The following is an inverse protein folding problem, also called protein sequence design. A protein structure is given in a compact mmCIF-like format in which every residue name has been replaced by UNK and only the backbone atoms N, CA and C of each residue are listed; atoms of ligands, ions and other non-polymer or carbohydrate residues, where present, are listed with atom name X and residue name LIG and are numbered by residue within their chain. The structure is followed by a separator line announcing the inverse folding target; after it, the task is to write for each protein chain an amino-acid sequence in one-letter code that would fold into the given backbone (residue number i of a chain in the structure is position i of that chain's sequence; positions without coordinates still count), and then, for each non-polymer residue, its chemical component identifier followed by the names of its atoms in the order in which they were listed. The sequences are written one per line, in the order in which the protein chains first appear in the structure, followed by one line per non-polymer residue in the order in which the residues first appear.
data_IF_843019511311
#
_entry.id   IF_843019511311
#
_cell.length_a   1.000
_cell.length_b   1.000
_cell.length_c   1.000
_cell.angle_alpha   90.00
_cell.angle_beta   90.00
_cell.angle_gamma   90.00
#
_symmetry.space_group_name_H-M   'P 1'
#
loop_
_entity.id
_entity.type
_entity.pdbx_description
1 polymer ?
#
# COMPACT_ATOMS: atom_id res chain seq x y z
N UNK A 1 -5.79 -16.19 -14.49
CA UNK A 1 -6.41 -15.36 -12.97
C UNK A 1 -6.85 -13.93 -13.28
N UNK A 2 -7.99 -13.37 -13.61
CA UNK A 2 -7.71 -12.29 -13.96
C UNK A 2 -7.12 -11.24 -12.70
N UNK A 3 -6.43 -10.22 -13.30
CA UNK A 3 -5.38 -9.54 -12.13
C UNK A 3 -5.74 -8.79 -11.63
N UNK A 4 -6.93 -8.23 -11.70
CA UNK A 4 -7.40 -7.39 -10.75
C UNK A 4 -8.26 -8.24 -9.58
N UNK A 5 -8.49 -9.50 -9.85
CA UNK A 5 -8.96 -10.42 -8.76
C UNK A 5 -7.27 -10.80 -7.96
N UNK A 6 -6.24 -10.79 -8.86
CA UNK A 6 -5.21 -11.60 -7.75
C UNK A 6 -4.96 -10.28 -7.07
N UNK A 7 -4.76 -9.01 -7.61
CA UNK A 7 -4.61 -7.98 -6.93
C UNK A 7 -5.12 -7.77 -5.36
N UNK A 8 -6.15 -7.72 -5.90
CA UNK A 8 -7.55 -7.69 -4.36
C UNK A 8 -7.40 -8.64 -3.80
N UNK A 9 -7.11 -10.07 -3.69
CA UNK A 9 -6.56 -11.44 -3.55
C UNK A 9 -5.38 -10.68 -2.45
N UNK A 10 -4.25 -10.41 -2.72
CA UNK A 10 -3.35 -10.34 -2.15
C UNK A 10 -3.07 -8.68 -1.09
N UNK A 11 -4.24 -7.98 -1.81
CA UNK A 11 -4.48 -6.92 -0.59
C UNK A 11 -5.31 -7.33 0.55
N UNK A 12 -5.91 -7.95 0.52
CA UNK A 12 -7.04 -9.20 1.79
C UNK A 12 -5.86 -9.82 2.56
N UNK A 13 -5.03 -10.79 1.85
CA UNK A 13 -4.00 -11.03 2.70
C UNK A 13 -2.94 -10.46 3.34
N UNK A 14 -2.72 -8.95 2.75
CA UNK A 14 -1.80 -7.88 3.65
C UNK A 14 -2.73 -7.55 4.74
N UNK A 15 -3.92 -7.06 4.20
CA UNK A 15 -4.55 -6.87 5.22
C UNK A 15 -4.80 -7.30 6.50
N UNK A 16 -5.17 -8.79 6.38
CA UNK A 16 -5.34 -9.56 7.10
C UNK A 16 -4.06 -9.84 7.98
N UNK A 17 -2.83 -9.91 7.34
CA UNK A 17 -1.85 -10.00 7.66
C UNK A 17 -1.29 -8.72 8.81
N UNK A 18 -1.39 -7.91 8.57
CA UNK A 18 -1.27 -6.65 9.05
C UNK A 18 -1.96 -6.57 10.25
N UNK A 19 -2.73 -6.78 10.34
CA UNK A 19 -4.17 -6.24 10.81
C UNK A 19 -4.45 -7.32 12.43
N UNK A 20 -3.48 -8.21 11.79
CA UNK A 20 -3.73 -9.50 12.88
C UNK A 20 -2.37 -9.69 13.87
N UNK A 21 -1.24 -8.95 13.11
CA UNK A 21 0.14 -8.70 13.90
C UNK A 21 -0.03 -7.44 14.74
N UNK A 22 -0.89 -6.16 13.94
CA UNK A 22 -1.09 -4.89 15.19
C UNK A 22 -2.12 -5.46 16.37
N UNK A 23 -2.89 -6.25 16.13
CA UNK A 23 -3.58 -6.46 17.40
C UNK A 23 -3.02 -7.48 18.09
N UNK A 24 -2.31 -8.29 18.33
CA UNK A 24 -1.97 -9.54 18.76
C UNK A 24 -1.17 -8.43 19.60
N UNK A 25 -0.01 -7.15 18.94
CA UNK A 25 0.49 -6.22 19.50
C UNK A 25 -0.26 -5.28 20.63
N UNK A 26 -1.03 -4.85 21.08
CA UNK A 26 -2.31 -4.42 21.72
C UNK A 26 -2.71 -3.09 21.07
N UNK A 27 -2.76 -2.83 19.85
CA UNK A 27 -3.74 -2.30 19.25
C UNK A 27 -5.34 -2.80 19.19
N UNK A 28 -5.78 -1.99 19.38
CA UNK A 28 -7.27 -1.95 19.56
C UNK A 28 -8.02 -0.90 19.23
N UNK A 29 -9.65 -1.30 18.69
CA UNK A 29 -10.35 0.12 18.42
C UNK A 29 -11.41 0.53 19.80
N UNK A 30 -11.12 1.89 20.06
CA UNK A 30 -12.18 2.21 21.40
C UNK A 30 -12.63 3.01 20.64
N UNK A 31 -13.75 2.67 20.37
CA UNK A 31 -14.80 3.86 20.13
C UNK A 31 -16.01 4.07 21.26
N UNK A 32 -17.25 5.00 21.24
CA UNK A 32 -17.99 4.94 21.94
C UNK A 32 -19.27 4.35 21.41
N UNK A 33 -19.39 3.69 20.37
CA UNK A 33 -20.76 3.37 19.90
C UNK A 33 -20.50 1.86 19.01
N UNK A 34 -21.21 1.06 18.01
CA UNK A 34 -20.81 0.39 17.04
C UNK A 34 -20.77 0.90 15.79
N UNK A 35 -21.27 1.95 15.71
CA UNK A 35 -21.24 2.43 13.87
C UNK A 35 -19.57 3.22 14.05
N UNK A 36 -19.47 4.51 14.75
CA UNK A 36 -17.83 4.49 14.81
C UNK A 36 -16.91 3.39 14.66
N UNK A 37 -16.92 2.33 15.68
CA UNK A 37 -16.36 1.29 15.64
C UNK A 37 -16.26 0.81 14.09
N UNK A 38 -17.51 0.32 13.37
CA UNK A 38 -17.61 -0.42 12.36
C UNK A 38 -17.05 0.77 11.48
N UNK A 39 -16.75 2.02 11.22
CA UNK A 39 -16.68 2.84 10.53
C UNK A 39 -14.84 3.44 10.66
N UNK A 40 -13.99 2.92 11.98
CA UNK A 40 -12.71 2.60 12.22
C UNK A 40 -12.07 1.54 11.61
N UNK A 41 -12.45 0.20 11.41
CA UNK A 41 -12.58 -0.93 11.34
C UNK A 41 -12.47 -0.91 10.11
N UNK A 42 -13.49 0.12 9.03
CA UNK A 42 -13.02 -0.55 7.38
C UNK A 42 -12.33 0.38 7.23
N UNK A 43 -12.07 1.75 7.68
CA UNK A 43 -10.92 2.42 6.99
C UNK A 43 -9.56 1.88 7.36
N UNK A 44 -9.85 1.71 8.73
CA UNK A 44 -8.06 0.58 8.52
C UNK A 44 -8.04 -0.20 8.10
N UNK A 45 -9.09 -1.50 7.44
CA UNK A 45 -8.74 -2.38 6.61
C UNK A 45 -8.80 -2.15 5.04
N UNK A 46 -9.90 -0.96 4.72
CA UNK A 46 -9.89 -0.71 3.67
C UNK A 46 -8.34 0.01 3.13
N UNK A 47 -7.61 1.00 4.26
CA UNK A 47 -6.52 1.40 4.14
C UNK A 47 -5.35 0.14 3.74
N UNK A 48 -5.41 -0.60 4.57
CA UNK A 48 -4.37 -1.59 4.50
C UNK A 48 -4.37 -2.21 2.95
N UNK A 49 -5.86 -2.65 2.50
CA UNK A 49 -6.05 -3.56 1.86
C UNK A 49 -5.56 -2.55 0.10
N UNK A 50 -6.10 -1.27 0.41
CA UNK A 50 -5.74 -0.45 -1.11
C UNK A 50 -3.92 0.06 -1.13
N UNK A 51 -3.31 -0.13 0.22
CA UNK A 51 -1.92 -0.01 0.08
C UNK A 51 -1.20 -1.20 -0.66
N UNK A 52 -1.83 -2.41 -0.74
CA UNK A 52 -0.84 -3.91 -0.98
C UNK A 52 -2.06 -3.61 -2.62
N UNK A 53 -2.99 -3.87 -2.37
CA UNK A 53 -3.83 -4.03 -3.53
C UNK A 53 -3.61 -3.10 -5.19
N UNK A 54 -3.14 -2.14 -4.82
CA UNK A 54 -3.23 -1.14 -5.88
C UNK A 54 -1.82 -1.37 -6.35
N UNK A 55 -0.48 -1.20 -5.14
CA UNK A 55 1.06 -1.51 -6.05
C UNK A 55 0.94 -2.70 -7.21
N UNK A 56 0.22 -3.97 -6.29
CA UNK A 56 0.51 -5.41 -7.06
C UNK A 56 -0.62 -4.85 -8.60
N UNK A 57 -1.67 -4.46 -8.66
CA UNK A 57 -2.38 -4.37 -9.62
C UNK A 57 -1.46 -3.22 -10.68
N UNK A 58 -0.56 -2.41 -10.54
CA UNK A 58 0.60 -1.74 -11.00
C UNK A 58 1.94 -2.40 -11.59
N UNK A 59 2.50 -3.29 -10.47
CA UNK A 59 3.46 -4.10 -10.91
C UNK A 59 2.57 -4.86 -12.08
N UNK A 60 1.35 -5.94 -11.85
CA UNK A 60 1.06 -6.57 -12.76
C UNK A 60 0.80 -6.06 -14.62
N UNK A 61 -0.13 -4.81 -13.96
CA UNK A 61 -0.14 -3.76 -15.14
C UNK A 61 0.54 -3.40 -16.07
N UNK A 62 1.27 -2.75 -15.05
CA UNK A 62 2.58 -1.08 -15.82
C UNK A 62 3.93 -1.83 -15.52
N UNK A 63 4.33 -3.10 -14.52
CA UNK A 63 5.18 -3.34 -14.36
C UNK A 63 6.37 -2.30 -13.78
N UNK A 64 5.39 -1.45 -12.73
CA UNK A 64 5.60 -0.22 -11.50
C UNK A 64 6.28 -1.17 -10.35
N UNK A 65 7.64 -1.37 -10.27
CA UNK A 65 8.05 -1.95 -8.89
C UNK A 65 8.32 -0.91 -7.68
N UNK A 66 8.23 0.46 -8.04
CA UNK A 66 8.47 1.25 -7.32
C UNK A 66 7.51 1.21 -6.11
N UNK A 67 5.67 1.63 -6.24
CA UNK A 67 5.03 1.53 -5.46
C UNK A 67 5.02 0.52 -4.60
N UNK A 68 5.07 -1.26 -5.09
CA UNK A 68 5.05 -2.01 -4.25
C UNK A 68 6.75 -1.75 -3.13
N UNK A 69 7.90 -1.56 -3.89
CA UNK A 69 8.76 -1.35 -2.69
C UNK A 69 8.59 -0.38 -1.69
N UNK A 70 7.48 0.40 -2.09
CA UNK A 70 7.21 1.87 -0.87
C UNK A 70 6.36 1.09 0.00
N UNK A 71 5.54 0.30 -0.52
CA UNK A 71 4.97 -0.73 0.86
C UNK A 71 5.47 -1.10 1.34
N UNK A 72 6.39 -2.18 1.35
CA UNK A 72 7.39 -2.96 1.89
C UNK A 72 8.10 -2.34 2.59
N UNK A 73 8.45 -0.54 2.19
CA UNK A 73 9.65 0.20 3.01
C UNK A 73 8.86 0.74 4.25
N UNK A 74 7.46 1.14 3.89
CA UNK A 74 6.57 1.89 5.00
C UNK A 74 6.10 1.10 6.01
N UNK A 75 5.62 -0.39 5.37
CA UNK A 75 5.42 -1.54 6.69
C UNK A 75 7.20 -1.81 7.50
N UNK A 76 7.89 -2.10 7.15
CA UNK A 76 9.29 -2.02 7.18
C UNK A 76 9.94 -1.14 8.20
N UNK A 77 9.88 -0.02 8.27
CA UNK A 77 10.03 1.64 8.72
C UNK A 77 8.97 1.23 10.11
N UNK A 78 7.49 1.27 10.19
CA UNK A 78 6.41 0.85 11.15
C UNK A 78 6.86 -0.18 12.31
N UNK A 79 7.75 -1.22 11.42
CA UNK A 79 8.10 -2.43 12.31
C UNK A 79 9.09 -2.20 13.19
N UNK A 80 10.30 -1.19 12.16
CA UNK A 80 11.39 -0.92 12.84
C UNK A 80 10.88 -0.07 14.21
N UNK A 81 10.12 1.20 14.06
CA UNK A 81 10.18 1.96 14.79
C UNK A 81 9.10 1.77 16.22
N UNK A 82 8.54 -0.02 16.07
CA UNK A 82 8.01 -0.60 16.90
C UNK A 82 8.71 -1.62 17.72
N UNK A 83 9.63 -1.80 16.81
CA UNK A 83 10.63 -3.10 17.77
C UNK A 83 11.69 -2.04 18.81
N UNK A 84 11.97 -0.89 18.18
CA UNK A 84 13.04 -0.02 18.73
C UNK A 84 12.31 1.09 19.67
N UNK A 85 11.06 1.21 19.74
CA UNK A 85 10.51 2.36 20.24
C UNK A 85 10.92 3.86 19.83
N UNK A 86 11.28 3.86 19.21
CA UNK A 86 11.76 4.91 18.67
C UNK A 86 10.38 5.75 17.66
N UNK A 87 9.62 5.51 17.73
CA UNK A 87 8.10 6.67 17.63
C UNK A 87 7.03 6.23 18.84
N UNK A 88 5.84 7.40 19.10
CA UNK A 88 5.03 6.90 20.30
C UNK A 88 4.06 5.96 19.76
N UNK A 89 3.07 5.99 18.79
CA UNK A 89 2.40 5.06 18.11
C UNK A 89 2.50 4.63 16.81
N UNK A 90 3.53 4.21 16.61
CA UNK A 90 3.79 3.66 15.15
C UNK A 90 2.82 2.82 14.47
N UNK A 91 2.39 1.80 14.97
CA UNK A 91 1.25 0.81 14.50
C UNK A 91 0.13 1.40 14.55
N UNK A 92 -0.63 2.02 15.31
CA UNK A 92 -1.77 2.88 15.49
C UNK A 92 -1.65 4.24 14.41
N UNK A 93 -0.86 5.06 14.20
CA UNK A 93 -0.46 5.74 13.21
C UNK A 93 -0.07 4.92 11.59
N UNK A 94 -0.04 3.97 11.42
CA UNK A 94 -0.10 3.25 10.18
C UNK A 94 -1.51 2.94 9.75
N UNK A 95 -2.46 2.55 10.41
CA UNK A 95 -3.90 2.55 9.94
C UNK A 95 -4.41 3.64 10.19
N UNK A 96 -4.40 4.44 10.42
CA UNK A 96 -4.57 6.38 11.03
C UNK A 96 -4.35 7.19 9.46
N UNK A 97 -3.05 6.76 9.55
CA UNK A 97 -2.45 7.76 8.61
C UNK A 97 -2.41 7.44 7.23
N UNK A 98 -3.63 6.29 7.31
CA UNK A 98 -2.73 5.24 5.57
C UNK A 98 -3.22 6.16 4.49
N UNK A 99 -4.18 7.53 4.36
CA UNK A 99 -3.96 8.00 3.40
C UNK A 99 -2.80 9.08 2.75
N UNK A 100 -1.86 9.47 3.86
CA UNK A 100 -0.85 9.84 3.30
C UNK A 100 0.33 8.88 2.71
N UNK A 101 0.56 8.10 3.55
CA UNK A 101 1.03 6.44 3.41
C UNK A 101 0.87 6.17 1.93
N UNK A 102 -0.49 6.02 1.58
CA UNK A 102 -0.33 5.51 0.09
C UNK A 102 -0.49 6.68 -0.68
N UNK A 103 -0.87 8.02 -0.48
CA UNK A 103 -0.30 8.94 -1.44
C UNK A 103 0.73 8.98 -2.13
N UNK A 104 2.49 8.53 -1.11
CA UNK A 104 3.43 8.64 -0.69
C UNK A 104 3.84 7.20 -1.64
N UNK A 105 3.19 6.25 -1.51
CA UNK A 105 3.62 4.80 -2.55
C UNK A 105 2.89 5.04 -3.63
N UNK A 106 2.22 5.90 -4.25
CA UNK A 106 1.60 6.13 -5.58
C UNK A 106 2.44 7.28 -6.06
N UNK A 107 3.26 8.66 -5.46
CA UNK A 107 4.29 9.22 -5.58
C UNK A 107 5.15 8.47 -6.39
N UNK A 108 5.81 7.29 -5.66
CA UNK A 108 6.70 6.47 -6.03
C UNK A 108 6.36 5.97 -7.32
N UNK A 109 5.43 5.43 -7.44
CA UNK A 109 4.90 4.87 -8.68
C UNK A 109 4.80 6.05 -10.19
N UNK A 110 4.40 7.10 -9.50
CA UNK A 110 4.44 7.84 -10.93
C UNK A 110 5.50 8.31 -11.11
N UNK A 111 6.48 8.88 -10.01
CA UNK A 111 7.90 8.70 -10.20
C UNK A 111 8.82 7.97 -10.96
N UNK A 112 8.21 6.61 -10.68
CA UNK A 112 8.56 5.35 -11.76
C UNK A 112 8.76 5.43 -13.21
N UNK A 113 6.87 5.75 -13.35
CA UNK A 113 6.53 6.03 -14.57
C UNK A 113 6.96 7.22 -15.58
N UNK A 114 7.16 8.20 -14.84
CA UNK A 114 7.80 9.49 -16.01
C UNK A 114 9.11 9.33 -15.46
N UNK A 115 10.22 8.63 -14.96
CA UNK A 115 11.58 8.33 -15.37
C UNK A 115 11.53 7.33 -16.23
N UNK A 116 10.44 6.14 -16.43
CA UNK A 116 10.76 5.52 -17.60
C UNK A 116 9.70 6.28 -19.19
N UNK A 117 9.01 6.65 -18.51
CA UNK A 117 8.62 7.78 -20.02
C UNK A 117 9.61 8.79 -20.39
N UNK A 118 10.31 9.52 -19.72
CA UNK A 118 11.67 9.78 -20.08
C UNK A 118 12.24 9.41 -20.74
N UNK A 119 13.23 8.22 -20.31
CA UNK A 119 14.09 7.28 -21.12
C UNK A 119 13.77 6.39 -22.35
N UNK A 120 12.43 6.39 -22.38
CA UNK A 120 11.81 5.96 -23.83
C UNK A 120 11.67 6.34 -24.40
N UNK A 121 11.44 7.98 -24.36
CA UNK A 121 11.54 9.11 -25.40
C UNK A 121 12.67 9.49 -25.98
N UNK A 122 14.18 9.35 -24.65
CA UNK A 122 15.30 9.69 -24.93
C UNK A 122 16.14 8.64 -26.12
N UNK A 123 16.05 7.25 -25.01
CA UNK A 123 16.45 6.53 -25.57
C UNK A 123 15.76 5.26 -26.38
N UNK A 124 14.55 5.19 -25.73
CA UNK A 124 14.11 3.88 -26.54
C UNK A 124 13.81 2.41 -25.19
N UNK A 125 14.72 2.88 -24.26
CA UNK A 125 14.30 1.80 -23.13
C UNK A 125 13.83 1.86 -22.14
N UNK A 126 12.21 2.62 -21.94
CA UNK A 126 11.48 2.49 -21.03
C UNK A 126 10.50 2.33 -20.68
N UNK A 127 10.31 1.38 -21.47
CA UNK A 127 9.38 0.02 -21.88
C UNK A 127 8.15 0.27 -20.16
N UNK A 128 7.11 0.91 -20.84
CA UNK A 128 6.12 1.02 -20.11
C UNK A 128 5.28 -0.37 -20.84
N UNK A 129 4.66 -1.31 -19.68
CA UNK A 129 3.71 -2.55 -20.77
C UNK A 129 2.50 -1.37 -20.34
N UNK A 130 2.07 -1.19 -21.35
CA UNK A 130 0.99 -0.71 -22.51
C UNK A 130 -0.03 -0.31 -21.07
N UNK A 131 0.27 1.12 -20.89
CA UNK A 131 -0.24 2.18 -19.72
C UNK A 131 -1.95 2.30 -20.86
N UNK A 132 -1.76 2.64 -21.82
CA UNK A 132 -2.81 2.46 -22.89
C UNK A 132 -3.17 1.57 -23.84
N UNK A 133 -4.44 0.95 -23.46
CA UNK A 133 -4.87 -0.01 -24.79
C UNK A 133 -4.97 0.53 -25.94
N UNK A 134 -4.45 0.42 -26.75
CA UNK A 134 -4.86 0.27 -28.31
C UNK A 134 -4.89 -1.43 -28.78
N UNK A 135 -5.67 -1.83 -28.84
CA UNK A 135 -6.60 -3.08 -29.48
C UNK A 135 -7.26 -2.44 -30.80
#
# INVERSE_FOLDING_TARGET
MDLRIAAALGGALYAVAVLSWMLSNGVHVDAPDPLSTAFAVGYAVGGLWLTAAVPLYLLGRASLVAPLIATGWLLGNTAYQWAYGTHLHPLSSHLTVWPLLFAAVLAAGATEALVRLGTDRVAGVGGLRRLWGTG
#
